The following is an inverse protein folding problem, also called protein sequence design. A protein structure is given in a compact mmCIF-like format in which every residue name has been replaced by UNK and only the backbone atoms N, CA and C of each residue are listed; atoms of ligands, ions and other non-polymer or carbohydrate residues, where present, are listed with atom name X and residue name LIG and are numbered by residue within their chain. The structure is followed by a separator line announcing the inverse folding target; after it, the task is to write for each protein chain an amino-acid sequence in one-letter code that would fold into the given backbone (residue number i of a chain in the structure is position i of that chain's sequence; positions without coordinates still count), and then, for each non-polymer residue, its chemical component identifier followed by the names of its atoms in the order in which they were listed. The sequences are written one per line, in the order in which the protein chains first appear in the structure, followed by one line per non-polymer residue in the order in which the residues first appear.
data_IF_502087141156
#
_entry.id   IF_502087141156
#
_cell.length_a   1.000
_cell.length_b   1.000
_cell.length_c   1.000
_cell.angle_alpha   90.00
_cell.angle_beta   90.00
_cell.angle_gamma   90.00
#
_symmetry.space_group_name_H-M   'P 1'
#
loop_
_entity.id
_entity.type
_entity.pdbx_description
1 polymer ?
#
# COMPACT_ATOMS: atom_id res chain seq x y z
N UNK A 1 -19.17 -22.26 16.37
CA UNK A 1 -19.51 -21.55 15.44
C UNK A 1 -19.78 -19.96 16.14
N UNK A 2 -18.85 -18.93 16.69
CA UNK A 2 -19.31 -17.81 17.33
C UNK A 2 -20.46 -16.81 16.62
N UNK A 3 -21.34 -16.00 17.28
CA UNK A 3 -22.09 -15.29 16.92
C UNK A 3 -21.44 -14.00 16.86
N UNK A 4 -20.61 -13.81 16.18
CA UNK A 4 -19.81 -12.30 15.63
C UNK A 4 -20.89 -11.07 15.94
N UNK A 5 -22.26 -11.05 15.10
CA UNK A 5 -22.73 -9.95 15.54
C UNK A 5 -23.38 -9.93 16.92
N UNK A 6 -23.82 -10.51 17.99
CA UNK A 6 -24.07 -10.61 19.05
C UNK A 6 -22.98 -10.12 19.89
N UNK A 7 -21.87 -10.87 19.88
CA UNK A 7 -20.72 -10.97 20.90
C UNK A 7 -20.65 -9.31 21.58
N UNK A 8 -20.47 -9.30 22.49
CA UNK A 8 -20.14 -8.55 23.52
C UNK A 8 -18.18 -7.63 22.69
N UNK A 9 -18.14 -6.83 22.69
CA UNK A 9 -16.90 -6.05 22.63
C UNK A 9 -15.62 -6.70 23.16
N UNK A 10 -15.57 -7.36 24.77
CA UNK A 10 -14.60 -7.80 25.09
C UNK A 10 -14.68 -9.48 24.44
N UNK A 11 -15.31 -9.49 24.12
CA UNK A 11 -15.35 -11.35 23.39
C UNK A 11 -14.76 -10.91 22.40
N UNK A 12 -15.01 -9.90 21.39
CA UNK A 12 -14.27 -9.98 20.01
C UNK A 12 -12.73 -9.83 20.36
N UNK A 13 -12.35 -8.98 21.12
CA UNK A 13 -11.02 -8.99 21.09
C UNK A 13 -10.49 -10.03 21.78
N UNK A 14 -10.81 -11.22 22.21
CA UNK A 14 -10.60 -12.57 22.54
C UNK A 14 -10.33 -13.12 21.49
N UNK A 15 -11.69 -13.55 20.66
CA UNK A 15 -11.76 -14.02 19.46
C UNK A 15 -10.42 -13.26 18.66
N UNK A 16 -10.15 -12.28 18.34
CA UNK A 16 -9.19 -11.65 17.18
C UNK A 16 -8.18 -11.98 18.26
N UNK A 17 -7.96 -12.33 19.38
CA UNK A 17 -6.06 -12.68 20.04
C UNK A 17 -6.41 -14.57 19.54
N UNK A 18 -7.52 -15.36 19.32
CA UNK A 18 -7.29 -16.03 19.51
C UNK A 18 -7.33 -17.00 17.74
N UNK A 19 -8.02 -16.27 17.00
CA UNK A 19 -7.44 -16.15 15.91
C UNK A 19 -6.01 -15.87 15.46
N UNK A 20 -5.55 -15.32 15.93
CA UNK A 20 -3.58 -14.79 16.13
C UNK A 20 -3.77 -13.36 15.40
N UNK A 21 -5.01 -12.19 15.42
CA UNK A 21 -5.25 -11.17 14.70
C UNK A 21 -3.26 -10.58 14.60
N UNK A 22 -2.68 -10.26 13.46
CA UNK A 22 -1.21 -9.36 13.13
C UNK A 22 -1.16 -8.34 13.53
N UNK A 23 -2.32 -7.93 12.83
CA UNK A 23 -2.69 -6.25 12.32
C UNK A 23 -2.48 -5.35 13.53
N UNK A 24 -1.82 -4.48 13.87
CA UNK A 24 -1.52 -3.30 14.96
C UNK A 24 -2.92 -2.08 15.16
N UNK A 25 -4.20 -2.45 14.22
CA UNK A 25 -4.56 -1.41 14.08
C UNK A 25 -5.80 -1.07 15.01
N UNK A 26 -6.00 0.36 15.51
CA UNK A 26 -7.02 0.05 16.16
C UNK A 26 -8.39 0.33 15.00
N UNK A 27 -9.21 -0.81 15.77
CA UNK A 27 -11.14 -0.83 15.23
C UNK A 27 -11.86 -0.53 16.16
N UNK A 28 -12.82 0.31 15.50
CA UNK A 28 -14.27 0.64 15.95
C UNK A 28 -14.79 -1.20 16.18
N UNK A 29 -15.75 -1.48 17.10
CA UNK A 29 -16.57 -2.64 17.48
C UNK A 29 -17.08 -2.95 15.87
N UNK A 30 -17.70 -2.39 15.21
CA UNK A 30 -18.19 -3.43 14.26
C UNK A 30 -16.92 -3.47 12.98
N UNK A 31 -15.60 -2.55 13.04
CA UNK A 31 -14.47 -3.08 12.30
C UNK A 31 -14.06 -4.43 13.05
N UNK A 32 -14.41 -4.95 14.03
CA UNK A 32 -13.68 -5.66 15.06
C UNK A 32 -14.38 -7.02 14.59
N UNK A 33 -15.75 -7.13 14.42
CA UNK A 33 -16.70 -7.88 13.63
C UNK A 33 -15.92 -8.33 12.33
N UNK A 34 -15.98 -7.40 11.92
CA UNK A 34 -15.95 -7.50 10.57
C UNK A 34 -14.37 -8.38 10.03
N UNK A 35 -13.51 -7.90 10.70
CA UNK A 35 -12.46 -8.72 10.84
C UNK A 35 -12.49 -10.22 11.15
N UNK A 36 -12.78 -10.33 12.43
CA UNK A 36 -12.92 -11.70 13.09
C UNK A 36 -13.75 -12.46 12.34
N UNK A 37 -14.72 -12.03 10.90
CA UNK A 37 -15.59 -12.70 9.83
C UNK A 37 -14.76 -13.30 8.38
N UNK A 38 -13.33 -12.42 8.80
CA UNK A 38 -12.81 -12.43 7.29
C UNK A 38 -11.29 -12.90 7.53
N UNK A 39 -10.56 -12.65 8.78
CA UNK A 39 -9.62 -12.95 9.25
C UNK A 39 -8.97 -14.11 8.38
N UNK A 40 -9.83 -15.46 8.92
CA UNK A 40 -9.41 -17.00 8.38
C UNK A 40 -8.95 -16.40 6.75
N UNK A 41 -10.09 -16.40 6.26
CA UNK A 41 -10.20 -16.15 5.07
C UNK A 41 -8.79 -15.15 3.99
N UNK A 42 -8.42 -13.79 4.95
CA UNK A 42 -7.31 -13.22 4.58
C UNK A 42 -6.00 -14.19 5.10
N UNK A 43 -6.03 -14.98 5.84
CA UNK A 43 -4.96 -16.08 6.21
C UNK A 43 -5.03 -17.51 4.81
N UNK A 44 -6.17 -17.74 4.54
CA UNK A 44 -5.89 -18.47 3.00
C UNK A 44 -5.24 -18.02 2.63
N UNK A 45 -5.76 -16.38 1.71
CA UNK A 45 -5.04 -15.66 0.77
C UNK A 45 -3.66 -15.05 0.68
N UNK A 46 -3.05 -15.02 2.08
CA UNK A 46 -1.82 -14.88 2.60
C UNK A 46 -0.38 -15.49 0.76
N UNK A 47 0.10 -14.34 1.14
CA UNK A 47 1.42 -14.65 -0.17
C UNK A 47 0.41 -14.74 -1.95
N UNK A 48 -0.83 -14.27 -2.09
CA UNK A 48 -1.29 -13.91 -3.09
C UNK A 48 -1.34 -12.23 -3.50
N UNK A 49 -1.68 -12.04 -4.76
CA UNK A 49 -1.59 -10.35 -5.16
C UNK A 49 -3.10 -10.31 -4.98
N UNK A 50 -4.20 -11.32 -4.72
CA UNK A 50 -5.66 -10.91 -4.52
C UNK A 50 -5.93 -10.52 -2.98
N UNK A 51 -4.94 -11.58 -2.33
CA UNK A 51 -5.01 -10.99 -0.86
C UNK A 51 -4.42 -10.05 -0.06
N UNK A 52 -3.73 -9.76 -0.66
CA UNK A 52 -3.07 -8.24 -0.32
C UNK A 52 -3.89 -7.01 -0.76
N UNK A 53 -4.38 -6.71 -2.24
CA UNK A 53 -5.88 -6.20 -2.42
C UNK A 53 -6.49 -6.37 -1.78
N UNK A 54 -7.16 -6.82 -1.32
CA UNK A 54 -8.56 -7.36 -0.23
C UNK A 54 -8.04 -7.01 0.57
N UNK A 55 -7.16 -7.19 1.23
CA UNK A 55 -6.72 -6.63 2.89
C UNK A 55 -6.41 -5.21 2.75
N UNK A 56 -6.08 -4.60 1.77
CA UNK A 56 -6.07 -2.73 1.80
C UNK A 56 -7.12 -2.52 1.74
N UNK A 57 -8.20 -3.20 0.71
CA UNK A 57 -9.65 -2.53 0.51
C UNK A 57 -10.20 -2.97 1.81
N UNK A 58 -9.94 -3.84 2.44
CA UNK A 58 -10.74 -4.04 4.20
C UNK A 58 -10.28 -2.67 5.20
N UNK A 59 -9.33 -2.43 5.20
CA UNK A 59 -8.57 -1.58 6.26
C UNK A 59 -8.72 0.06 5.96
N UNK A 60 -8.23 -0.23 4.84
CA UNK A 60 -7.98 1.52 3.85
C UNK A 60 -9.23 2.32 3.29
N UNK A 61 -9.95 1.19 2.53
CA UNK A 61 -11.04 1.61 1.44
C UNK A 61 -10.48 2.07 0.24
N UNK A 62 -9.04 1.53 -0.11
CA UNK A 62 -8.08 1.71 -1.22
C UNK A 62 -8.25 0.65 -2.43
N UNK A 63 -8.12 0.94 -3.56
CA UNK A 63 -7.91 0.14 -4.65
C UNK A 63 -6.63 0.05 -5.42
N UNK A 64 -5.70 -0.85 -4.66
CA UNK A 64 -4.44 -1.26 -5.43
C UNK A 64 -4.68 -1.24 -7.12
N UNK A 65 -3.64 -0.39 -7.53
CA UNK A 65 -3.99 -0.14 -9.44
C UNK A 65 -3.68 -1.27 -9.95
N UNK A 66 -2.31 -1.89 -9.59
CA UNK A 66 -1.46 -2.66 -9.98
C UNK A 66 -0.44 -3.42 -8.64
N UNK A 67 0.41 -4.58 -8.77
CA UNK A 67 0.86 -4.83 -7.94
C UNK A 67 2.23 -5.56 -9.35
N UNK A 68 3.62 -4.83 -9.14
CA UNK A 68 4.20 -5.48 -10.04
C UNK A 68 5.73 -5.63 -9.86
N UNK A 69 6.39 -6.09 -10.82
CA UNK A 69 7.72 -6.54 -10.60
C UNK A 69 8.57 -5.48 -10.33
N UNK A 70 9.70 -5.62 -9.59
CA UNK A 70 10.52 -4.65 -9.50
C UNK A 70 11.44 -4.68 -10.69
N UNK A 71 11.18 -3.51 -11.33
CA UNK A 71 12.41 -2.93 -12.34
C UNK A 71 13.67 -2.26 -11.67
N UNK A 72 14.61 -2.96 -11.11
CA UNK A 72 15.76 -2.08 -11.33
C UNK A 72 16.22 -1.99 -12.11
N UNK A 73 17.15 -0.77 -12.07
CA UNK A 73 17.86 -0.11 -13.48
C UNK A 73 18.57 -1.35 -13.84
N UNK A 74 18.82 -2.01 -15.11
CA UNK A 74 19.29 -2.45 -16.22
C UNK A 74 19.75 -1.48 -17.38
N UNK A 75 21.06 -2.31 -18.27
CA UNK A 75 20.95 -1.85 -19.67
C UNK A 75 19.17 -1.41 -20.22
N UNK A 76 19.77 -0.10 -21.04
CA UNK A 76 19.32 0.72 -21.56
C UNK A 76 19.72 0.96 -22.96
N UNK A 77 19.61 0.19 -24.10
CA UNK A 77 20.54 0.10 -25.14
C UNK A 77 20.33 1.22 -25.72
N UNK A 78 20.93 1.50 -26.55
CA UNK A 78 21.89 2.84 -27.14
C UNK A 78 22.13 3.97 -26.32
N UNK A 79 21.77 3.86 -24.53
CA UNK A 79 22.09 4.57 -23.79
C UNK A 79 23.42 4.07 -22.22
N UNK A 80 23.59 3.08 -22.10
CA UNK A 80 24.28 2.50 -21.71
C UNK A 80 25.88 2.28 -22.58
N UNK A 81 26.93 2.29 -21.33
CA UNK A 81 28.36 2.05 -22.24
C UNK A 81 28.59 1.27 -21.56
N UNK A 82 29.19 0.17 -22.51
CA UNK A 82 30.18 -1.01 -22.45
C UNK A 82 30.91 -1.00 -21.56
N UNK A 83 30.82 -1.30 -20.18
CA UNK A 83 32.02 -1.29 -19.06
C UNK A 83 31.74 -0.29 -17.83
N UNK A 84 30.97 0.78 -17.89
CA UNK A 84 30.58 1.99 -17.32
C UNK A 84 29.21 1.52 -16.54
N UNK A 85 27.94 1.69 -16.83
CA UNK A 85 26.90 1.40 -16.43
C UNK A 85 26.39 0.07 -16.91
N UNK A 86 27.04 -0.57 -17.99
CA UNK A 86 26.32 -1.89 -18.81
C UNK A 86 26.07 -3.03 -17.25
N UNK A 87 24.64 -3.13 -17.36
CA UNK A 87 23.54 -4.21 -16.53
C UNK A 87 23.33 -4.81 -17.19
N UNK A 88 23.43 -6.34 -17.46
CA UNK A 88 22.24 -7.35 -18.17
C UNK A 88 21.20 -7.54 -17.63
N UNK A 89 20.45 -6.66 -16.88
CA UNK A 89 19.44 -6.65 -15.84
C UNK A 89 19.58 -6.86 -14.83
N UNK A 90 18.93 -6.97 -13.46
CA UNK A 90 18.85 -7.37 -12.08
C UNK A 90 19.81 -8.43 -12.14
N UNK A 91 21.38 -8.79 -11.62
CA UNK A 91 21.46 -10.29 -11.21
C UNK A 91 21.27 -11.14 -10.10
N UNK A 92 20.68 -9.92 -9.27
CA UNK A 92 20.64 -10.37 -7.92
C UNK A 92 19.14 -11.22 -7.83
N UNK A 93 19.38 -12.24 -6.87
CA UNK A 93 17.89 -13.15 -6.67
C UNK A 93 16.64 -11.79 -6.36
N UNK A 94 17.55 -11.01 -5.24
CA UNK A 94 16.65 -9.87 -4.51
C UNK A 94 15.35 -9.12 -5.61
N UNK A 95 16.08 -8.56 -6.65
CA UNK A 95 15.46 -8.13 -7.54
C UNK A 95 14.36 -8.75 -8.41
N UNK A 96 14.50 -9.83 -7.97
CA UNK A 96 13.77 -10.82 -9.22
C UNK A 96 12.33 -11.49 -8.24
N UNK A 97 12.54 -11.07 -6.89
CA UNK A 97 11.44 -11.56 -5.96
C UNK A 97 11.34 -9.96 -5.06
N UNK A 98 11.42 -9.42 -5.99
CA UNK A 98 10.95 -7.78 -5.40
C UNK A 98 9.37 -7.11 -6.47
N UNK A 99 8.82 -6.83 -5.78
CA UNK A 99 7.77 -6.06 -6.51
C UNK A 99 7.36 -4.71 -6.06
N UNK A 100 6.26 -3.91 -6.79
CA UNK A 100 6.32 -2.74 -6.28
C UNK A 100 4.60 -2.41 -6.33
N UNK A 101 4.00 -1.56 -5.08
CA UNK A 101 2.55 -1.60 -5.29
C UNK A 101 2.20 0.11 -5.83
N UNK A 102 1.02 -0.07 -6.75
CA UNK A 102 1.11 1.45 -7.37
C UNK A 102 -0.57 1.47 -6.70
N UNK A 103 -1.09 2.59 -6.02
CA UNK A 103 -2.32 3.23 -5.97
C UNK A 103 -2.72 4.25 -6.78
N UNK A 104 -3.78 4.76 -7.08
CA UNK A 104 -4.31 5.59 -8.03
C UNK A 104 -4.82 6.99 -7.01
N UNK A 105 -4.36 7.22 -6.42
CA UNK A 105 -5.16 7.85 -5.06
C UNK A 105 -3.48 8.71 -4.19
N UNK A 106 -3.94 9.50 -3.91
CA UNK A 106 -2.22 9.96 -2.50
C UNK A 106 -2.89 9.68 -1.45
N UNK A 107 -1.49 9.35 -0.39
CA UNK A 107 -2.13 8.60 0.73
C UNK A 107 -1.54 9.48 2.00
N UNK A 108 -2.58 9.07 3.26
CA UNK A 108 -1.88 10.28 4.14
C UNK A 108 -0.68 9.39 4.63
N UNK A 109 0.05 10.13 5.38
CA UNK A 109 1.22 9.31 6.00
C UNK A 109 1.24 8.52 7.11
N UNK A 110 -0.31 8.20 7.27
CA UNK A 110 -0.56 6.91 8.46
C UNK A 110 -1.16 5.79 7.25
N UNK A 111 -1.59 5.93 6.26
CA UNK A 111 -2.17 4.83 5.48
C UNK A 111 -0.81 4.81 4.45
N UNK A 112 0.19 5.01 4.14
CA UNK A 112 1.33 4.81 3.94
C UNK A 112 1.83 3.74 4.56
N UNK A 113 2.00 4.11 6.19
CA UNK A 113 2.51 3.47 7.18
C UNK A 113 1.76 1.49 7.33
N UNK A 114 0.33 2.03 7.23
CA UNK A 114 -0.56 0.33 7.16
C UNK A 114 -0.54 -0.51 6.09
N UNK A 115 -0.49 0.20 4.81
CA UNK A 115 -0.43 -0.05 3.78
C UNK A 115 1.09 -1.03 3.63
N UNK A 116 2.25 -0.26 4.02
CA UNK A 116 3.47 -1.22 4.37
C UNK A 116 3.35 -2.27 5.09
N UNK A 117 2.55 -1.96 6.21
CA UNK A 117 2.55 -3.07 7.86
C UNK A 117 1.58 -4.21 6.59
N UNK A 118 0.69 -3.82 6.22
CA UNK A 118 -0.68 -5.19 5.85
C UNK A 118 0.45 -5.69 4.34
N UNK A 119 1.44 -5.25 3.31
CA UNK A 119 2.12 -6.11 2.64
C UNK A 119 3.19 -6.28 3.20
N UNK A 120 4.14 -5.93 4.35
CA UNK A 120 4.89 -7.03 4.44
C UNK A 120 4.15 -8.11 5.39
N UNK A 121 3.41 -8.00 6.03
CA UNK A 121 2.75 -9.10 6.47
C UNK A 121 2.32 -10.33 5.67
N UNK A 122 1.71 -9.83 4.57
CA UNK A 122 0.75 -11.05 3.63
C UNK A 122 1.65 -11.31 2.52
N UNK A 123 2.70 -10.72 2.06
CA UNK A 123 3.51 -11.01 1.15
C UNK A 123 4.02 -12.25 1.24
N UNK A 124 4.27 -13.29 0.24
CA UNK A 124 5.09 -14.12 0.70
C UNK A 124 6.60 -14.22 1.14
N UNK A 125 7.03 -14.92 1.74
CA UNK A 125 8.29 -14.97 2.69
C UNK A 125 9.60 -14.53 2.06
N UNK A 126 9.69 -15.04 1.13
CA UNK A 126 10.73 -14.88 0.02
C UNK A 126 10.63 -13.61 -0.54
N UNK A 127 9.79 -13.06 -0.78
CA UNK A 127 9.44 -11.84 -2.09
C UNK A 127 9.72 -10.42 -0.69
N UNK A 128 10.59 -9.30 -1.35
CA UNK A 128 10.58 -7.91 -0.82
C UNK A 128 9.42 -6.84 -1.70
N UNK A 129 9.19 -6.32 -1.01
CA UNK A 129 7.83 -5.39 -1.40
C UNK A 129 9.18 -3.96 -1.12
N UNK A 130 9.52 -3.22 -2.60
CA UNK A 130 10.56 -2.22 -2.67
C UNK A 130 9.34 -0.63 -2.27
N UNK A 131 8.57 -0.28 -3.58
CA UNK A 131 8.25 1.52 -3.72
C UNK A 131 6.54 0.86 -4.03
N UNK A 132 5.98 1.59 -3.10
CA UNK A 132 4.89 2.43 -2.73
C UNK A 132 4.60 3.59 -3.36
N UNK A 133 4.17 3.37 -4.63
CA UNK A 133 3.91 3.98 -6.16
C UNK A 133 2.42 5.01 -6.32
N UNK A 134 2.83 6.45 -5.72
CA UNK A 134 1.51 7.10 -5.29
C UNK A 134 1.50 7.75 -6.78
N UNK A 135 0.12 8.35 -7.21
CA UNK A 135 -0.09 9.63 -7.99
C UNK A 135 0.14 11.09 -8.17
N UNK A 136 1.33 10.99 -8.97
CA UNK A 136 2.02 12.36 -8.46
C UNK A 136 0.71 13.19 -8.53
N UNK A 137 0.57 14.39 -7.41
CA UNK A 137 -0.27 15.09 -7.06
C UNK A 137 0.20 16.41 -7.99
N UNK A 138 -0.80 16.89 -8.98
CA UNK A 138 -0.58 17.47 -9.73
C UNK A 138 0.83 19.15 -8.94
N UNK A 139 1.61 19.68 -9.19
CA UNK A 139 2.04 20.83 -8.30
C UNK A 139 0.88 22.32 -8.65
N UNK A 140 0.21 22.27 -6.87
CA UNK A 140 -0.56 23.48 -6.99
C UNK A 140 0.03 24.38 -6.68
N UNK A 141 0.58 25.64 -7.65
CA UNK A 141 1.28 26.83 -7.99
C UNK A 141 0.15 27.66 -7.08
N UNK A 142 1.00 27.57 -6.50
CA UNK A 142 -0.07 28.75 -5.34
C UNK A 142 0.99 30.24 -5.80
N UNK A 143 0.95 30.39 -7.05
CA UNK A 143 1.22 31.52 -7.53
C UNK A 143 0.48 31.74 -8.65
N UNK A 144 0.26 33.54 -9.22
CA UNK A 144 -0.71 34.14 -9.76
C UNK A 144 -1.14 33.62 -11.75
N UNK A 145 -1.93 33.08 -11.68
CA UNK A 145 -1.91 32.75 -12.93
C UNK A 145 -2.60 33.64 -14.09
N UNK A 146 -2.37 33.95 -15.20
CA UNK A 146 -2.36 35.19 -15.87
C UNK A 146 -3.78 34.55 -17.06
N UNK A 147 -4.66 35.34 -16.29
CA UNK A 147 -5.95 35.76 -17.38
C UNK A 147 -7.09 34.68 -16.29
N UNK A 148 -7.06 34.05 -14.87
CA UNK A 148 -8.15 33.05 -13.78
C UNK A 148 -8.27 34.39 -12.57
N UNK A 149 -6.70 34.81 -12.28
CA UNK A 149 -6.99 35.73 -10.96
C UNK A 149 -7.46 36.79 -10.97
N UNK A 150 -8.61 37.33 -10.06
CA UNK A 150 -8.46 38.77 -9.87
C UNK A 150 -7.38 39.27 -9.25
N UNK A 151 -7.20 40.82 -9.80
CA UNK A 151 -6.53 41.89 -9.33
C UNK A 151 -6.59 42.47 -8.18
N UNK A 152 -6.17 41.76 -7.13
CA UNK A 152 -6.43 43.03 -5.90
C UNK A 152 -7.33 42.29 -4.71
N UNK A 153 -7.30 41.28 -4.52
CA UNK A 153 -7.93 40.91 -3.35
C UNK A 153 -6.73 39.58 -1.89
N UNK A 154 -5.67 39.13 -2.87
CA UNK A 154 -4.80 38.05 -2.45
C UNK A 154 -3.09 38.22 -3.03
N UNK A 155 -2.84 39.70 -2.17
CA UNK A 155 -1.00 39.81 -3.08
C UNK A 155 -0.69 39.87 -1.60
N UNK A 156 0.38 38.66 -1.05
CA UNK A 156 1.65 38.75 -0.58
C UNK A 156 2.97 38.18 -1.49
N UNK A 157 3.65 39.49 -1.43
CA UNK A 157 4.75 39.29 -2.60
C UNK A 157 6.05 39.26 -1.76
N UNK A 158 6.70 38.12 -1.82
CA UNK A 158 7.91 38.12 -1.57
C UNK A 158 9.32 38.77 -2.05
#
# INVERSE_FOLDING_TARGET
MFDLERAPEAFLDLILQDLGNPFPFELDVLGKRRLASVLVEMYRQKGTAVGIENAIRFFLGINIEAITPYRSVGLVLGESELGEDWILGPSSRFARYAFDVKVSVPLSVQQRRQLRAIVDYLKPAHTHFIDLIEPRVPPSYDHWELGVSELGAESELH
#
